data_IF_677328968220
#
_entry.id   IF_677328968220
#
_cell.length_a   1.000
_cell.length_b   1.000
_cell.length_c   1.000
_cell.angle_alpha   90.00
_cell.angle_beta   90.00
_cell.angle_gamma   90.00
#
_symmetry.space_group_name_H-M   'P 1'
#
loop_
_entity.id
_entity.type
_entity.pdbx_description
1 polymer ?
#
# COMPACT_ATOMS: atom_id res chain seq x y z
N UNK A 1 22.94 -18.04 -10.49
CA UNK A 1 23.21 -17.23 -9.63
C UNK A 1 21.76 -16.05 -9.61
N UNK A 2 21.09 -16.60 -9.07
CA UNK A 2 20.10 -15.56 -8.29
C UNK A 2 20.34 -14.44 -7.70
N UNK A 3 21.17 -13.16 -8.02
CA UNK A 3 21.30 -12.38 -7.61
C UNK A 3 20.50 -11.77 -6.15
N UNK A 4 21.05 -11.39 -5.29
CA UNK A 4 20.18 -10.98 -3.71
C UNK A 4 19.73 -9.44 -3.75
N UNK A 5 18.93 -9.68 -4.43
CA UNK A 5 17.97 -7.87 -4.58
C UNK A 5 17.29 -7.65 -2.93
N UNK A 6 18.58 -7.05 -2.65
CA UNK A 6 18.38 -5.61 -1.50
C UNK A 6 17.06 -4.94 -1.46
N UNK A 7 16.20 -5.11 -0.62
CA UNK A 7 14.98 -3.95 -0.65
C UNK A 7 15.23 -2.35 0.11
N UNK A 8 15.13 -1.54 -0.57
CA UNK A 8 15.32 0.08 -0.09
C UNK A 8 14.10 0.44 -0.79
N UNK A 9 13.68 1.76 0.00
CA UNK A 9 12.75 2.96 -0.26
C UNK A 9 13.70 3.67 -0.94
N UNK A 10 12.97 3.73 -1.85
CA UNK A 10 13.50 4.65 -3.30
C UNK A 10 13.69 6.14 -2.79
N UNK A 11 14.67 6.90 -3.03
CA UNK A 11 14.96 8.29 -2.91
C UNK A 11 13.90 9.28 -2.99
N UNK A 12 13.14 8.88 -4.34
CA UNK A 12 11.44 9.98 -4.36
C UNK A 12 10.50 9.58 -3.95
N UNK A 13 10.35 8.47 -2.65
CA UNK A 13 8.99 8.01 -2.27
C UNK A 13 8.85 9.29 -1.43
N UNK A 14 7.67 9.45 -0.84
CA UNK A 14 7.53 10.22 0.06
C UNK A 14 7.68 9.78 1.46
N UNK A 15 8.07 10.45 2.33
CA UNK A 15 8.29 10.47 3.91
C UNK A 15 7.11 10.61 4.93
N UNK A 16 7.13 10.11 5.57
CA UNK A 16 6.08 10.65 6.77
C UNK A 16 6.52 12.16 7.58
N UNK A 17 5.48 12.47 8.56
CA UNK A 17 4.42 12.40 9.22
C UNK A 17 3.51 13.05 8.20
N UNK A 18 2.36 13.01 8.15
CA UNK A 18 1.17 13.85 7.33
C UNK A 18 1.08 14.72 8.61
N UNK A 19 0.36 16.19 8.11
CA UNK A 19 0.43 17.56 8.71
C UNK A 19 -1.04 17.21 9.43
N UNK A 20 -1.90 16.90 8.71
CA UNK A 20 -3.40 16.44 8.78
C UNK A 20 -3.86 16.02 9.98
N UNK A 21 -3.19 14.81 10.26
CA UNK A 21 -3.47 13.68 11.11
C UNK A 21 -1.87 13.06 11.99
N UNK A 22 -1.27 13.75 12.74
CA UNK A 22 0.20 13.24 13.09
C UNK A 22 -0.40 11.51 13.90
N UNK A 23 -1.50 11.57 14.38
CA UNK A 23 -1.43 10.03 15.58
C UNK A 23 -1.59 8.80 14.23
N UNK A 24 -1.69 9.50 13.19
CA UNK A 24 -1.60 7.78 12.22
C UNK A 24 -0.07 8.17 11.28
N UNK A 25 0.31 6.90 11.12
CA UNK A 25 1.81 6.48 10.44
C UNK A 25 1.25 6.61 9.13
N UNK A 26 2.19 7.27 8.20
CA UNK A 26 2.21 7.19 6.75
C UNK A 26 3.55 6.63 6.27
N UNK A 27 4.33 6.62 5.37
CA UNK A 27 3.60 5.34 4.75
C UNK A 27 2.77 4.19 5.19
N UNK A 28 1.85 3.49 4.87
CA UNK A 28 1.29 2.22 5.17
C UNK A 28 1.95 1.14 4.89
N UNK A 29 2.66 1.24 3.67
CA UNK A 29 3.42 -0.37 3.37
C UNK A 29 4.22 0.20 2.01
N UNK A 30 5.25 -0.76 2.00
CA UNK A 30 5.98 -0.55 0.41
C UNK A 30 5.59 -1.36 -0.26
N UNK A 31 6.31 -1.29 -1.76
CA UNK A 31 6.64 -2.09 -2.16
C UNK A 31 6.94 -1.92 -3.96
N UNK A 32 7.15 -3.02 -5.06
CA UNK A 32 8.01 -2.35 -5.88
C UNK A 32 7.27 -1.19 -6.60
N UNK A 33 8.48 -0.29 -7.06
CA UNK A 33 8.03 0.81 -7.55
C UNK A 33 9.22 1.63 -8.62
N UNK A 34 9.99 0.62 -8.69
CA UNK A 34 11.37 1.13 -9.27
C UNK A 34 11.80 0.15 -10.42
N UNK A 35 11.40 0.81 -11.43
CA UNK A 35 12.40 -0.32 -13.07
C UNK A 35 10.71 -1.37 -12.79
N UNK A 36 9.94 -0.85 -12.78
CA UNK A 36 8.83 -1.58 -13.15
C UNK A 36 8.62 -1.70 -14.59
N UNK A 37 8.61 -3.19 -15.18
CA UNK A 37 8.54 -3.08 -16.43
C UNK A 37 6.62 -3.17 -17.06
N UNK A 38 6.27 -2.17 -17.68
CA UNK A 38 4.84 -1.70 -17.72
C UNK A 38 4.97 -1.92 -19.35
N UNK A 39 3.32 -2.47 -19.88
CA UNK A 39 2.95 -1.82 -21.04
C UNK A 39 2.80 -0.09 -21.32
N UNK A 40 3.31 0.36 -22.31
CA UNK A 40 3.22 1.62 -23.00
C UNK A 40 2.54 1.64 -24.21
N UNK A 41 2.25 3.16 -24.16
CA UNK A 41 1.41 3.40 -25.98
C UNK A 41 2.29 2.78 -26.87
N UNK A 42 1.41 2.03 -28.09
CA UNK A 42 2.69 1.97 -28.87
C UNK A 42 2.30 2.67 -29.84
N UNK A 43 3.82 3.05 -30.37
CA UNK A 43 3.79 3.78 -31.78
C UNK A 43 4.45 5.59 -31.35
N UNK A 44 4.72 5.62 -30.08
CA UNK A 44 4.68 6.92 -29.29
C UNK A 44 6.54 6.47 -28.83
N UNK A 45 6.96 7.89 -29.55
CA UNK A 45 8.42 7.59 -29.04
C UNK A 45 8.39 7.74 -26.80
N UNK A 46 9.16 6.97 -26.71
CA UNK A 46 9.49 6.39 -25.05
C UNK A 46 10.71 7.12 -25.04
N UNK A 47 11.96 6.46 -25.73
CA UNK A 47 13.12 6.57 -25.18
C UNK A 47 13.79 7.39 -26.79
N UNK A 48 14.67 8.37 -26.51
CA UNK A 48 15.56 9.36 -27.26
C UNK A 48 16.76 8.87 -27.15
N UNK A 49 17.44 8.20 -28.03
CA UNK A 49 19.00 7.80 -27.97
C UNK A 49 19.53 8.87 -29.53
N UNK A 50 20.63 10.13 -28.67
CA UNK A 50 20.79 11.12 -29.91
C UNK A 50 19.44 11.42 -30.81
N UNK A 51 19.58 11.28 -32.01
CA UNK A 51 18.45 11.95 -32.87
C UNK A 51 17.48 10.75 -33.15
N UNK A 52 17.79 9.69 -32.63
CA UNK A 52 16.46 8.44 -32.69
C UNK A 52 15.60 8.21 -31.24
N UNK A 53 14.38 8.77 -32.12
CA UNK A 53 13.71 8.55 -31.28
C UNK A 53 12.86 6.57 -31.12
N UNK A 54 12.99 6.12 -29.96
CA UNK A 54 12.76 5.10 -29.87
C UNK A 54 11.11 4.79 -29.74
N UNK A 55 10.47 3.35 -30.17
CA UNK A 55 9.27 2.98 -29.86
C UNK A 55 9.04 1.75 -29.24
N UNK A 56 8.35 1.60 -28.37
CA UNK A 56 8.71 0.14 -27.34
C UNK A 56 7.02 -0.28 -27.09
N UNK A 57 6.60 -1.42 -27.08
CA UNK A 57 5.04 -1.84 -26.48
C UNK A 57 5.31 -1.50 -24.88
N UNK A 58 6.43 -2.00 -24.21
CA UNK A 58 6.90 -2.43 -22.91
C UNK A 58 8.24 -1.58 -22.70
N UNK A 59 8.36 -0.68 -21.18
CA UNK A 59 9.35 0.18 -20.57
C UNK A 59 9.22 -0.26 -18.98
N UNK A 60 10.71 0.17 -18.47
CA UNK A 60 11.01 0.09 -17.08
C UNK A 60 10.43 1.20 -16.86
N UNK A 61 9.54 1.71 -16.10
CA UNK A 61 9.47 3.15 -15.13
C UNK A 61 9.54 3.08 -13.47
N UNK A 62 10.03 3.75 -13.09
CA UNK A 62 10.14 4.28 -11.19
C UNK A 62 9.16 5.02 -11.21
N UNK A 63 8.29 4.95 -10.17
CA UNK A 63 7.79 5.58 -9.33
C UNK A 63 6.39 5.47 -8.22
N UNK A 64 6.28 6.17 -7.56
CA UNK A 64 5.02 5.55 -6.28
C UNK A 64 3.68 5.27 -7.24
N UNK A 65 3.58 5.53 -8.40
CA UNK A 65 2.42 5.24 -9.12
C UNK A 65 2.70 3.46 -9.57
N UNK A 66 3.74 3.83 -9.86
CA UNK A 66 4.14 2.23 -9.87
C UNK A 66 4.15 0.96 -8.91
N UNK A 67 4.16 1.16 -7.78
CA UNK A 67 3.26 0.40 -6.74
C UNK A 67 2.10 -0.12 -6.41
N UNK A 68 1.67 0.07 -7.94
CA UNK A 68 0.09 -0.16 -7.93
C UNK A 68 0.03 -2.03 -7.79
N UNK A 69 0.91 -2.56 -7.99
CA UNK A 69 1.04 -4.21 -7.23
C UNK A 69 0.18 -4.23 -6.11
N UNK A 70 0.51 -3.03 -5.05
CA UNK A 70 -0.22 -3.71 -3.42
C UNK A 70 -2.16 -3.39 -4.37
N UNK A 71 -2.83 -2.50 -5.20
CA UNK A 71 -3.79 -2.67 -5.46
C UNK A 71 -4.36 -4.16 -6.42
N UNK A 72 -3.52 -4.97 -7.17
CA UNK A 72 -3.68 -6.51 -7.06
C UNK A 72 -4.01 -7.25 -6.43
N UNK A 73 -2.77 -6.87 -5.00
CA UNK A 73 -2.74 -7.93 -4.21
C UNK A 73 -3.96 -7.61 -3.44
N UNK A 74 -4.93 -6.43 -3.40
CA UNK A 74 -5.86 -5.94 -2.10
C UNK A 74 -7.18 -6.66 -3.41
N UNK A 75 -6.87 -6.57 -4.77
CA UNK A 75 -8.38 -7.24 -5.23
C UNK A 75 -7.96 -8.70 -5.03
N UNK A 76 -7.21 -9.79 -5.57
CA UNK A 76 -6.79 -11.25 -5.01
C UNK A 76 -7.29 -11.45 -3.93
N UNK A 77 -6.80 -11.11 -2.76
CA UNK A 77 -7.46 -10.95 -1.29
C UNK A 77 -8.50 -10.70 -1.30
N UNK A 78 -9.50 -10.05 -1.85
CA UNK A 78 -11.08 -9.76 -2.33
C UNK A 78 -11.53 -10.56 -2.78
N UNK A 79 -10.60 -11.31 -3.76
CA UNK A 79 -11.37 -12.21 -4.72
C UNK A 79 -11.34 -13.51 -3.66
N UNK A 80 -10.61 -14.05 -2.77
CA UNK A 80 -10.51 -15.21 -2.18
C UNK A 80 -11.22 -15.12 -0.89
N UNK A 81 -11.02 -13.75 -0.30
CA UNK A 81 -11.93 -13.52 1.25
C UNK A 81 -13.23 -12.55 0.88
N UNK A 82 -14.09 -13.03 -0.03
CA UNK A 82 -15.18 -12.26 -0.52
C UNK A 82 -15.81 -11.02 0.90
N UNK A 83 -15.98 -11.90 2.22
CA UNK A 83 -16.74 -11.28 3.02
C UNK A 83 -15.94 -10.11 3.82
N UNK A 84 -14.12 -10.58 3.64
CA UNK A 84 -13.80 -9.16 4.30
C UNK A 84 -13.63 -7.49 4.39
N UNK A 85 -14.21 -6.65 4.96
CA UNK A 85 -13.84 -5.32 4.44
C UNK A 85 -12.54 -4.84 3.41
N UNK A 86 -12.87 -3.74 3.28
CA UNK A 86 -11.70 -2.87 2.99
C UNK A 86 -10.24 -2.87 4.29
N UNK A 87 -11.25 -2.65 5.07
CA UNK A 87 -10.02 -2.58 6.47
C UNK A 87 -9.29 -3.83 6.80
N UNK A 88 -10.29 -4.73 6.73
CA UNK A 88 -9.72 -5.73 6.88
C UNK A 88 -8.64 -6.38 5.82
N UNK A 89 -8.65 -6.24 4.65
CA UNK A 89 -7.69 -6.54 3.80
C UNK A 89 -6.60 -5.67 3.76
N UNK A 90 -6.41 -4.57 3.93
CA UNK A 90 -5.18 -3.36 4.49
C UNK A 90 -4.62 -3.90 5.60
N UNK A 91 -5.33 -4.13 6.47
CA UNK A 91 -4.58 -4.85 7.31
C UNK A 91 -4.16 -6.11 7.75
N UNK A 92 -4.92 -7.17 6.71
CA UNK A 92 -3.91 -8.39 6.36
C UNK A 92 -2.73 -7.41 5.60
N UNK A 93 -2.30 -6.78 4.53
CA UNK A 93 -1.21 -6.59 3.83
C UNK A 93 -0.07 -5.85 4.67
N UNK A 94 -0.68 -5.15 5.60
CA UNK A 94 -0.05 -4.26 6.79
C UNK A 94 0.52 -5.01 8.15
N UNK A 95 0.05 -6.17 8.50
CA UNK A 95 0.40 -7.28 9.47
C UNK A 95 1.22 -8.06 8.79
N UNK A 96 1.20 -8.04 8.29
CA UNK A 96 2.10 -9.83 7.56
C UNK A 96 3.03 -8.76 6.69
N UNK A 97 3.49 -7.82 6.43
CA UNK A 97 4.36 -7.38 5.88
C UNK A 97 6.12 -7.58 6.67
N UNK A 98 7.14 -7.52 5.80
CA UNK A 98 8.12 -7.76 6.44
C UNK A 98 9.29 -6.34 6.61
N UNK A 99 10.53 -6.34 7.04
CA UNK A 99 11.33 -4.99 7.46
C UNK A 99 12.80 -5.38 7.30
N UNK A 100 12.74 -7.04 7.08
CA UNK A 100 14.45 -7.69 7.12
C UNK A 100 14.04 -8.09 5.63
N UNK A 101 15.06 -8.11 4.62
CA UNK A 101 14.68 -8.18 2.99
C UNK A 101 15.36 -10.23 3.31
N UNK A 102 15.27 -10.48 2.08
CA UNK A 102 16.18 -11.60 1.76
C UNK A 102 17.03 -12.31 2.24
N UNK A 103 18.30 -10.69 2.19
CA UNK A 103 19.58 -10.73 2.17
C UNK A 103 19.64 -10.76 4.09
N UNK A 104 19.11 -10.53 4.84
CA UNK A 104 18.97 -10.65 6.25
C UNK A 104 19.50 -8.78 6.42
N UNK A 105 19.20 -8.08 5.81
CA UNK A 105 19.44 -6.52 6.30
C UNK A 105 18.56 -6.16 5.66
N UNK A 106 17.89 -5.09 7.21
CA UNK A 106 16.91 -4.03 7.57
C UNK A 106 16.67 -3.75 6.39
N UNK A 107 16.11 -2.67 5.90
CA UNK A 107 15.19 -1.87 4.79
C UNK A 107 16.42 -0.97 4.83
N UNK A 108 16.79 -0.20 3.52
CA UNK A 108 17.57 0.89 4.03
C UNK A 108 16.33 2.42 2.58
N UNK A 109 17.11 3.43 3.51
CA UNK A 109 16.59 4.79 2.71
C UNK A 109 17.47 5.12 1.90
N UNK A 110 17.41 5.02 0.02
CA UNK A 110 18.57 5.14 -0.48
C UNK A 110 18.81 6.54 -0.58
N UNK A 111 18.20 7.41 -0.10
CA UNK A 111 18.38 8.52 -0.31
C UNK A 111 19.65 9.22 0.81
N UNK A 112 20.00 8.36 2.14
CA UNK A 112 20.70 8.15 3.36
C UNK A 112 22.04 7.16 2.81
N UNK A 113 21.14 6.26 2.55
CA UNK A 113 22.29 4.91 2.68
C UNK A 113 22.12 3.73 3.64
N UNK A 114 20.74 4.92 5.05
CA UNK A 114 21.45 4.00 6.56
C UNK A 114 19.24 3.02 6.41
N UNK A 115 19.58 2.96 7.57
CA UNK A 115 18.54 1.86 7.93
C UNK A 115 17.16 2.79 8.07
N UNK A 116 16.15 2.30 7.23
CA UNK A 116 14.90 3.03 6.80
C UNK A 116 13.62 2.90 8.21
N UNK A 117 13.13 3.83 8.66
CA UNK A 117 12.12 3.75 9.67
C UNK A 117 10.57 3.80 8.94
N UNK A 118 9.67 3.21 10.37
CA UNK A 118 8.39 3.38 9.88
C UNK A 118 8.16 4.46 9.05
N UNK A 119 8.37 5.64 8.74
CA UNK A 119 7.89 7.07 8.46
C UNK A 119 8.53 6.82 6.86
N UNK A 120 8.83 6.05 6.70
CA UNK A 120 9.92 5.69 5.06
C UNK A 120 9.03 4.29 4.51
N UNK A 121 8.91 3.29 5.15
CA UNK A 121 7.78 1.80 4.70
C UNK A 121 6.68 1.73 5.25
N UNK A 122 6.68 2.31 6.28
CA UNK A 122 5.15 1.72 7.18
C UNK A 122 5.58 0.54 7.93
N UNK A 123 4.48 -0.64 7.63
CA UNK A 123 4.97 -1.50 8.34
C UNK A 123 6.07 -2.66 7.50
N UNK A 124 6.44 -2.50 6.65
CA UNK A 124 7.76 -3.07 5.81
C UNK A 124 6.98 -3.36 4.03
N UNK A 125 7.44 -4.01 3.61
CA UNK A 125 7.79 -4.68 2.22
C UNK A 125 6.25 -5.75 2.41
N UNK A 126 5.63 -5.42 1.15
CA UNK A 126 4.77 -6.55 1.06
C UNK A 126 4.96 -7.99 1.11
N UNK A 127 4.27 -8.40 1.14
CA UNK A 127 4.28 -10.27 1.50
C UNK A 127 2.74 -10.84 1.22
N UNK A 128 2.27 -10.56 -0.45
CA UNK A 128 1.25 -11.52 -0.71
C UNK A 128 0.64 -12.72 -0.18
N UNK A 129 1.90 -13.64 0.29
CA UNK A 129 1.27 -14.74 0.26
C UNK A 129 1.12 -15.04 1.45
N UNK A 130 1.95 -14.18 2.31
CA UNK A 130 1.48 -14.48 3.62
C UNK A 130 0.20 -13.56 4.29
N UNK A 131 -0.20 -12.73 3.81
CA UNK A 131 -1.49 -11.78 3.63
C UNK A 131 -2.89 -12.59 3.06
N UNK A 132 -2.81 -13.68 2.66
CA UNK A 132 -3.23 -14.52 2.04
C UNK A 132 -4.37 -15.01 3.49
N UNK A 133 -3.18 -15.70 4.59
CA UNK A 133 -3.47 -16.04 5.75
C UNK A 133 -2.91 -15.40 7.00
N UNK A 134 -3.50 -14.05 7.34
CA UNK A 134 -2.74 -13.03 8.28
C UNK A 134 -3.11 -13.94 9.51
N UNK A 135 -3.79 -14.69 9.66
CA UNK A 135 -3.95 -15.38 11.46
C UNK A 135 -5.05 -14.19 12.28
N UNK A 136 -4.53 -13.09 12.08
CA UNK A 136 -5.92 -11.96 12.68
C UNK A 136 -5.60 -10.87 11.83
N UNK A 137 -7.29 -10.35 11.59
CA UNK A 137 -7.37 -8.94 11.08
C UNK A 137 -8.35 -8.39 12.07
N UNK A 138 -8.23 -7.17 12.86
CA UNK A 138 -9.28 -5.89 12.94
C UNK A 138 -9.69 -5.17 12.00
N UNK A 139 -11.04 -5.92 11.99
CA UNK A 139 -11.92 -5.03 11.07
C UNK A 139 -12.45 -3.97 11.72
N UNK A 140 -13.14 -2.94 10.45
CA UNK A 140 -13.27 -1.47 10.98
C UNK A 140 -14.63 -1.36 10.00
N UNK A 141 -15.35 -0.92 10.37
CA UNK A 141 -16.74 0.01 9.10
C UNK A 141 -16.77 1.15 9.05
N UNK A 142 -17.33 1.59 8.27
CA UNK A 142 -17.68 3.26 8.05
C UNK A 142 -17.83 3.83 8.97
N UNK A 143 -18.53 3.49 10.35
CA UNK A 143 -18.88 3.95 11.05
C UNK A 143 -17.66 4.77 12.04
N UNK A 144 -16.86 3.72 12.37
CA UNK A 144 -15.60 4.14 12.82
C UNK A 144 -14.91 4.97 12.12
N UNK A 145 -14.89 5.28 10.66
CA UNK A 145 -14.34 6.14 9.99
C UNK A 145 -15.12 7.48 10.58
N UNK A 146 -16.43 7.59 10.85
CA UNK A 146 -16.97 8.97 11.10
C UNK A 146 -16.47 9.33 12.64
N UNK A 147 -16.79 8.21 13.32
CA UNK A 147 -16.56 8.78 14.86
C UNK A 147 -15.21 9.12 14.59
N UNK A 148 -13.84 8.52 13.61
CA UNK A 148 -12.23 9.17 14.32
C UNK A 148 -12.80 10.62 13.45
N UNK A 149 -13.36 10.94 12.57
CA UNK A 149 -13.09 12.07 11.78
C UNK A 149 -14.01 13.39 12.78
N UNK A 150 -15.60 12.58 13.36
CA UNK A 150 -15.61 13.71 14.03
C UNK A 150 -14.89 14.01 15.72
N UNK A 151 -13.92 13.13 16.26
CA UNK A 151 -13.05 13.29 17.19
C UNK A 151 -11.81 14.06 16.44
N UNK A 152 -11.50 14.61 15.61
CA UNK A 152 -10.80 14.99 14.63
C UNK A 152 -10.79 17.25 14.94
N UNK A 153 -12.43 16.64 15.52
CA UNK A 153 -13.09 18.05 15.12
C UNK A 153 -14.42 18.31 13.49
N UNK A 154 -14.15 17.07 13.11
CA UNK A 154 -14.91 17.92 11.54
C UNK A 154 -16.70 17.65 11.84
N UNK A 155 -17.13 18.63 11.34
CA UNK A 155 -18.61 18.64 11.94
C UNK A 155 -19.54 17.28 10.87
N UNK A 156 -20.44 16.79 11.54
CA UNK A 156 -20.73 15.85 10.30
C UNK A 156 -21.95 16.50 9.44
N UNK A 157 -21.51 17.74 8.48
CA UNK A 157 -22.10 18.32 7.44
C UNK A 157 -20.57 18.79 6.89
N UNK A 158 -19.69 18.57 6.94
CA UNK A 158 -18.49 18.16 6.60
C UNK A 158 -18.64 17.05 5.14
N UNK A 159 -17.71 17.60 4.32
CA UNK A 159 -18.12 16.92 2.81
C UNK A 159 -17.48 15.11 2.65
N UNK A 160 -16.50 15.04 4.01
CA UNK A 160 -15.64 14.29 4.08
C UNK A 160 -16.55 12.74 4.90
N UNK A 161 -17.36 13.49 5.83
CA UNK A 161 -17.96 12.81 7.00
C UNK A 161 -19.66 12.69 6.65
N UNK A 162 -20.20 13.56 5.70
CA UNK A 162 -21.66 12.98 4.79
C UNK A 162 -21.56 12.06 3.73
N UNK A 163 -20.43 12.15 3.03
CA UNK A 163 -19.72 11.29 2.14
C UNK A 163 -19.99 9.88 2.72
N UNK A 164 -18.85 9.88 3.49
CA UNK A 164 -18.92 8.40 4.50
C UNK A 164 -20.71 7.80 5.03
N UNK A 165 -21.16 8.82 5.52
CA UNK A 165 -22.41 8.41 5.93
C UNK A 165 -23.03 7.86 4.94
N UNK A 166 -23.25 8.62 3.90
CA UNK A 166 -23.74 8.06 2.55
C UNK A 166 -23.30 6.54 2.12
N UNK A 167 -22.31 5.83 2.83
CA UNK A 167 -21.96 4.82 2.06
C UNK A 167 -22.14 4.03 3.34
N UNK A 168 -22.39 4.29 4.72
CA UNK A 168 -22.18 3.64 6.09
C UNK A 168 -23.95 2.95 6.03
N UNK A 169 -24.93 3.84 5.20
CA UNK A 169 -26.31 3.37 4.92
C UNK A 169 -26.95 2.33 3.90
N UNK A 170 -25.46 2.16 3.43
CA UNK A 170 -25.56 1.23 2.32
C UNK A 170 -24.98 -0.32 2.36
N UNK A 171 -24.36 0.15 3.57
CA UNK A 171 -23.89 -0.94 3.80
C UNK A 171 -24.16 -2.09 5.55
N UNK A 172 -24.31 -3.07 5.76
CA UNK A 172 -25.36 -3.77 6.94
C UNK A 172 -23.64 -4.30 8.39
N UNK A 173 -23.72 -3.97 9.26
CA UNK A 173 -22.56 -4.47 9.93
C UNK A 173 -23.11 -5.37 10.14
N UNK A 174 -21.69 -5.77 10.36
CA UNK A 174 -20.73 -7.17 10.48
C UNK A 174 -19.85 -7.49 11.94
N UNK A 175 -20.00 -8.46 12.66
CA UNK A 175 -19.44 -8.54 14.19
C UNK A 175 -17.86 -9.40 13.07
N UNK A 176 -17.25 -9.10 14.56
CA UNK A 176 -15.69 -9.14 14.24
C UNK A 176 -15.46 -10.41 13.59
N UNK A 177 -14.66 -11.03 12.64
CA UNK A 177 -14.27 -12.14 12.15
C UNK A 177 -13.00 -12.74 12.67
N UNK A 178 -13.29 -13.79 13.62
CA UNK A 178 -11.89 -14.32 13.89
C UNK A 178 -11.77 -15.46 13.39
N UNK A 179 -10.55 -15.40 12.24
CA UNK A 179 -10.25 -16.66 11.73
C UNK A 179 -8.84 -17.43 12.58
N UNK A 180 -9.22 -18.21 13.54
CA UNK A 180 -8.73 -19.13 14.26
C UNK A 180 -9.15 -20.33 14.22
N UNK A 181 -8.54 -21.48 13.26
CA UNK A 181 -8.42 -22.67 13.84
C UNK A 181 -6.99 -23.04 15.05
N UNK A 182 -8.05 -23.19 16.04
CA UNK A 182 -7.26 -23.88 17.28
C UNK A 182 -7.35 -25.03 17.04
#
# INVERSE_FOLDING_TARGET
>A
MLTKLSTSVASFSSRGLVPINPGVLKPDILAPGVDVLAAVTPNRPFIGIGNYKLVTDYALHSGTSKATSVAGVAALLKAVHKEWSPAAIRLAVITTAYTIDNTGSILKDESTGLPATPLDFGAGHIDANRAMDPGLVYDMDVQDYIEFLCGLGYDEKHPSTKSMELQSRTHRPKLPIFYGHI
#
